data_IF_957204574520
#
_entry.id   IF_957204574520
#
_cell.length_a   1.000
_cell.length_b   1.000
_cell.length_c   1.000
_cell.angle_alpha   90.00
_cell.angle_beta   90.00
_cell.angle_gamma   90.00
#
_symmetry.space_group_name_H-M   'P 1'
#
loop_
_entity.id
_entity.type
_entity.pdbx_description
1 polymer ?
#
# COMPACT_ATOMS: atom_id res chain seq x y z
N UNK A 1 -31.66 3.07 14.79
CA UNK A 1 -30.21 2.38 14.59
C UNK A 1 -29.64 1.07 15.12
N UNK A 2 -29.86 1.11 16.48
CA UNK A 2 -28.96 -0.23 16.34
C UNK A 2 -29.73 -1.23 16.49
N UNK A 3 -30.89 -1.75 16.47
CA UNK A 3 -31.71 -2.91 16.25
C UNK A 3 -31.03 -3.52 14.51
N UNK A 4 -31.06 -2.21 13.59
CA UNK A 4 -30.42 -2.50 12.30
C UNK A 4 -29.26 -3.05 12.23
N UNK A 5 -28.02 -2.85 12.62
CA UNK A 5 -27.25 -3.21 12.95
C UNK A 5 -27.01 -4.89 13.04
N UNK A 6 -27.30 -4.83 14.67
CA UNK A 6 -27.57 -6.36 15.01
C UNK A 6 -28.56 -7.18 14.15
N UNK A 7 -29.57 -6.75 13.18
CA UNK A 7 -30.02 -7.77 12.34
C UNK A 7 -28.94 -8.07 11.50
N UNK A 8 -28.28 -6.77 10.54
CA UNK A 8 -27.38 -7.56 9.56
C UNK A 8 -26.45 -8.19 9.89
N UNK A 9 -26.05 -8.45 11.34
CA UNK A 9 -24.79 -8.48 11.49
C UNK A 9 -25.85 -10.72 11.58
N UNK A 10 -26.52 -11.04 12.16
CA UNK A 10 -27.29 -11.89 12.55
C UNK A 10 -27.68 -13.11 11.33
N UNK A 11 -27.86 -11.98 9.84
CA UNK A 11 -28.60 -12.78 8.83
C UNK A 11 -27.53 -13.10 8.25
N UNK A 12 -25.88 -13.70 8.42
CA UNK A 12 -25.10 -14.01 7.83
C UNK A 12 -24.55 -15.06 8.61
N UNK A 13 -25.46 -15.63 9.34
CA UNK A 13 -24.68 -16.96 10.02
C UNK A 13 -25.46 -18.25 9.70
N UNK A 14 -24.83 -18.58 7.84
CA UNK A 14 -24.98 -20.01 7.42
C UNK A 14 -24.11 -20.63 6.94
N UNK A 15 -23.75 -21.79 7.11
CA UNK A 15 -22.65 -22.29 6.31
C UNK A 15 -22.12 -22.22 5.14
N UNK A 16 -21.17 -21.63 5.21
CA UNK A 16 -20.57 -21.67 3.25
C UNK A 16 -19.53 -22.98 3.66
N UNK A 17 -19.73 -23.40 1.81
CA UNK A 17 -18.81 -24.35 1.74
C UNK A 17 -17.52 -24.52 1.61
N UNK A 18 -16.56 -25.32 1.79
CA UNK A 18 -15.08 -24.92 2.21
C UNK A 18 -13.83 -24.41 1.08
N UNK A 19 -14.84 -24.99 -0.45
CA UNK A 19 -14.10 -24.52 -1.43
C UNK A 19 -13.11 -23.21 -2.02
N UNK A 20 -14.33 -22.42 -1.92
CA UNK A 20 -13.77 -21.28 -2.34
C UNK A 20 -12.45 -20.63 -1.48
N UNK A 21 -12.50 -20.99 -0.38
CA UNK A 21 -11.61 -20.75 0.92
C UNK A 21 -10.02 -21.08 -0.19
N UNK A 22 -10.00 -21.87 -0.88
CA UNK A 22 -8.42 -22.60 -0.95
C UNK A 22 -7.72 -21.64 -2.24
N UNK A 23 -8.76 -21.20 -2.78
CA UNK A 23 -8.49 -20.30 -4.14
C UNK A 23 -7.59 -18.62 -3.63
N UNK A 24 -8.81 -18.25 -2.55
CA UNK A 24 -7.79 -17.15 -2.04
C UNK A 24 -6.76 -16.62 -1.11
N UNK A 25 -6.59 -18.07 -0.71
CA UNK A 25 -5.74 -18.38 0.05
C UNK A 25 -4.16 -18.90 -0.51
N UNK A 26 -4.46 -19.47 -1.71
CA UNK A 26 -3.37 -20.52 -2.15
C UNK A 26 -3.23 -21.21 -3.80
N UNK A 27 -2.73 -20.41 -4.34
CA UNK A 27 -2.35 -20.71 -5.99
C UNK A 27 -2.29 -22.19 -6.06
N UNK A 28 -2.67 -22.88 -6.52
CA UNK A 28 -2.15 -24.49 -7.05
C UNK A 28 -1.36 -24.48 -7.95
N UNK A 29 -0.44 -25.97 -7.48
CA UNK A 29 0.34 -25.74 -8.61
C UNK A 29 0.01 -25.99 -10.52
N UNK A 30 0.71 -25.08 -10.91
CA UNK A 30 0.38 -24.47 -12.23
C UNK A 30 -1.02 -23.66 -12.96
N UNK A 31 -1.11 -23.33 -11.50
CA UNK A 31 -2.24 -22.47 -11.58
C UNK A 31 -1.81 -20.97 -12.13
N UNK A 32 -2.30 -20.00 -12.41
CA UNK A 32 -2.11 -18.68 -12.81
C UNK A 32 -3.02 -17.95 -12.21
N UNK A 33 -2.55 -16.68 -11.28
CA UNK A 33 -3.42 -15.90 -10.94
C UNK A 33 -2.83 -13.99 -11.41
N UNK A 34 -3.92 -13.68 -11.96
CA UNK A 34 -3.84 -12.25 -12.24
C UNK A 34 -4.56 -11.38 -11.84
N UNK A 35 -4.26 -10.15 -11.20
CA UNK A 35 -4.65 -9.12 -10.41
C UNK A 35 -4.57 -7.61 -11.34
N UNK A 36 -5.58 -7.39 -10.92
CA UNK A 36 -5.75 -5.54 -11.43
C UNK A 36 -6.03 -4.90 -10.68
N UNK A 37 -5.24 -3.88 -9.81
CA UNK A 37 -5.89 -3.19 -8.53
C UNK A 37 -5.74 -1.55 -8.91
N UNK A 38 -6.71 -1.08 -9.05
CA UNK A 38 -7.00 0.89 -9.19
C UNK A 38 -7.00 1.33 -7.94
N UNK A 39 -6.31 2.32 -7.51
CA UNK A 39 -5.82 3.02 -6.58
C UNK A 39 -6.00 4.47 -7.15
N UNK A 40 -7.31 5.64 -6.35
CA UNK A 40 -7.56 6.60 -6.48
C UNK A 40 -7.19 7.15 -5.01
N UNK A 41 -6.45 8.25 -4.80
CA UNK A 41 -5.86 9.10 -3.96
C UNK A 41 -6.79 10.36 -3.66
N UNK A 42 -8.00 11.24 -3.18
CA UNK A 42 -8.41 12.34 -3.78
C UNK A 42 -7.32 12.98 -3.56
N UNK A 43 -7.59 13.97 -3.96
CA UNK A 43 -6.86 15.62 -3.92
C UNK A 43 -6.67 15.82 -1.96
N UNK A 44 -5.14 15.63 -1.54
CA UNK A 44 -4.99 16.08 -0.48
C UNK A 44 -4.38 17.24 0.21
N UNK A 45 -4.54 18.05 1.14
CA UNK A 45 -3.68 18.81 1.89
C UNK A 45 -3.22 18.67 3.39
N UNK A 46 -3.23 17.96 4.28
CA UNK A 46 -3.04 17.20 5.39
C UNK A 46 -1.89 16.48 5.74
N UNK A 47 -1.21 16.85 6.41
CA UNK A 47 -0.28 15.42 7.14
C UNK A 47 0.77 15.24 8.18
N UNK A 48 0.01 14.16 9.31
CA UNK A 48 0.85 14.26 10.73
C UNK A 48 2.28 14.98 10.64
N UNK A 49 2.73 15.70 11.90
CA UNK A 49 3.66 15.92 12.08
C UNK A 49 4.59 15.14 12.85
N UNK A 50 5.94 15.51 13.47
CA UNK A 50 6.25 14.56 14.20
C UNK A 50 5.95 14.50 15.43
N UNK A 51 4.39 14.84 15.86
CA UNK A 51 3.87 15.06 17.07
C UNK A 51 2.39 13.92 17.11
N UNK A 52 2.13 13.74 16.06
CA UNK A 52 1.01 13.06 15.34
C UNK A 52 -0.23 14.14 15.51
N UNK A 53 -0.03 15.40 14.97
CA UNK A 53 -0.79 16.35 14.62
C UNK A 53 -1.09 16.66 12.79
N UNK A 54 -2.47 16.85 13.33
CA UNK A 54 -2.94 17.25 11.63
C UNK A 54 -2.48 18.82 11.50
N UNK A 55 -1.39 18.64 10.09
CA UNK A 55 -0.80 20.07 9.88
C UNK A 55 -1.62 20.18 8.57
N UNK A 56 -1.38 21.26 7.90
CA UNK A 56 -0.81 21.35 6.55
C UNK A 56 -0.61 20.51 5.63
N UNK A 57 -0.37 20.20 4.52
CA UNK A 57 0.84 19.43 4.04
C UNK A 57 2.13 19.93 3.89
N UNK A 58 1.96 21.17 3.39
CA UNK A 58 3.52 21.97 3.33
C UNK A 58 4.39 22.05 4.54
N UNK A 59 3.42 22.23 5.45
CA UNK A 59 4.46 21.60 7.19
C UNK A 59 5.07 20.58 6.77
N UNK A 60 5.06 19.67 6.46
CA UNK A 60 5.85 18.32 6.18
C UNK A 60 7.10 18.80 5.25
N UNK A 61 6.52 19.33 4.28
CA UNK A 61 7.29 19.08 3.45
C UNK A 61 8.68 20.51 3.63
N UNK A 62 8.09 21.01 4.55
CA UNK A 62 9.17 22.49 4.64
C UNK A 62 9.81 22.42 5.96
N UNK A 63 10.68 21.87 5.70
CA UNK A 63 11.80 21.28 7.31
C UNK A 63 12.56 22.80 7.81
N UNK A 64 12.15 23.72 7.42
CA UNK A 64 13.08 25.10 8.40
C UNK A 64 11.53 25.63 9.28
N UNK A 65 11.63 25.83 10.43
CA UNK A 65 10.60 26.25 11.48
C UNK A 65 10.44 27.90 10.76
N UNK A 66 11.25 28.83 10.45
CA UNK A 66 11.21 30.31 10.16
C UNK A 66 10.10 30.42 9.14
N UNK A 67 10.92 29.51 7.96
CA UNK A 67 9.71 29.19 6.31
C UNK A 67 8.19 28.99 6.49
N UNK A 68 8.31 27.62 7.59
CA UNK A 68 6.94 27.54 7.54
C UNK A 68 5.75 28.32 8.06
N UNK A 69 6.27 29.55 8.90
CA UNK A 69 5.34 30.21 9.45
C UNK A 69 5.45 31.38 8.35
N UNK A 70 6.25 31.23 7.65
CA UNK A 70 5.52 32.26 6.30
C UNK A 70 5.46 32.15 4.82
N UNK A 71 5.34 30.91 4.69
CA UNK A 71 4.33 30.48 4.21
C UNK A 71 3.21 30.24 4.04
N UNK A 72 2.20 31.42 3.04
CA UNK A 72 1.02 31.28 2.66
C UNK A 72 0.61 30.61 1.75
N UNK A 73 -0.51 29.53 1.36
CA UNK A 73 -0.99 29.12 0.18
C UNK A 73 -1.68 27.59 0.66
N UNK A 74 -1.55 26.66 -0.45
CA UNK A 74 -2.19 25.57 -0.38
C UNK A 74 -1.12 24.89 -1.36
N UNK A 75 -0.91 23.68 -0.92
CA UNK A 75 -0.70 22.17 -1.50
C UNK A 75 -1.27 21.45 -1.70
N UNK A 76 -1.92 20.52 -2.71
CA UNK A 76 -2.49 19.66 -2.84
C UNK A 76 -1.78 18.58 -3.75
N UNK A 77 -2.17 17.30 -3.41
CA UNK A 77 -1.69 16.44 -4.06
C UNK A 77 -2.64 15.18 -4.20
N UNK A 78 -2.74 14.90 -5.41
CA UNK A 78 -3.58 13.45 -5.83
C UNK A 78 -2.60 12.41 -6.10
N UNK A 79 -3.35 10.85 -6.10
CA UNK A 79 -2.51 10.16 -6.70
C UNK A 79 -3.46 8.72 -7.46
N UNK A 80 -3.23 8.40 -8.72
CA UNK A 80 -3.93 7.26 -9.68
C UNK A 80 -2.56 6.11 -9.73
N UNK A 81 -3.49 4.77 -8.92
CA UNK A 81 -2.25 3.64 -9.29
C UNK A 81 -2.82 2.16 -9.85
N UNK A 82 -2.57 2.14 -10.61
CA UNK A 82 -2.99 1.30 -11.36
C UNK A 82 -1.86 -0.23 -11.37
N UNK A 83 -2.04 -1.16 -10.32
CA UNK A 83 -1.34 -2.44 -10.52
C UNK A 83 -1.50 -3.74 -11.39
N UNK A 84 -0.76 -3.99 -11.82
CA UNK A 84 -0.66 -5.65 -12.42
C UNK A 84 0.23 -6.63 -11.31
N UNK A 85 -0.79 -7.44 -10.84
CA UNK A 85 -0.01 -8.64 -10.29
C UNK A 85 -0.25 -9.83 -11.12
N UNK A 86 0.94 -10.30 -10.98
CA UNK A 86 0.90 -11.69 -12.05
C UNK A 86 1.37 -12.74 -10.72
N UNK A 87 0.84 -13.97 -10.42
CA UNK A 87 1.30 -15.18 -9.97
C UNK A 87 0.96 -16.28 -9.94
N UNK A 88 1.85 -17.38 -9.69
CA UNK A 88 2.25 -18.54 -10.41
C UNK A 88 2.43 -19.27 -9.24
N UNK A 89 1.44 -20.60 -8.99
CA UNK A 89 1.95 -21.52 -8.40
C UNK A 89 3.48 -22.77 -9.15
N UNK A 90 3.49 -22.31 -8.21
CA UNK A 90 5.71 -23.32 -8.71
C UNK A 90 5.23 -24.82 -8.69
N UNK A 91 4.53 -25.01 -7.11
CA UNK A 91 4.20 -26.53 -6.59
C UNK A 91 3.07 -26.36 -5.57
N UNK A 92 2.49 -27.48 -5.16
CA UNK A 92 1.19 -27.43 -4.26
C UNK A 92 1.84 -26.35 -2.90
N UNK A 93 3.32 -25.53 -2.47
CA UNK A 93 2.83 -24.97 -1.76
C UNK A 93 4.50 -24.47 -1.79
N UNK A 94 4.70 -23.73 -3.18
CA UNK A 94 5.26 -22.60 -3.15
C UNK A 94 4.80 -21.83 -4.45
N UNK A 95 4.94 -20.66 -4.41
CA UNK A 95 4.42 -19.37 -5.54
C UNK A 95 5.75 -18.73 -5.64
N UNK A 96 5.45 -18.42 -6.92
CA UNK A 96 6.12 -16.47 -7.29
C UNK A 96 5.02 -15.58 -7.87
N UNK A 97 5.21 -14.51 -7.75
CA UNK A 97 4.20 -13.27 -7.56
C UNK A 97 5.32 -11.74 -8.20
N UNK A 98 4.89 -11.59 -9.59
CA UNK A 98 5.63 -10.18 -9.88
C UNK A 98 4.42 -8.64 -9.42
N UNK A 99 4.53 -7.75 -9.45
CA UNK A 99 3.73 -6.87 -9.70
C UNK A 99 4.71 -5.47 -10.13
N UNK A 100 3.84 -4.79 -11.03
CA UNK A 100 4.35 -3.85 -11.79
C UNK A 100 3.37 -2.63 -11.66
N UNK A 101 3.18 -1.70 -11.25
CA UNK A 101 2.66 -0.59 -10.63
C UNK A 101 2.60 0.81 -11.85
N UNK A 102 1.51 1.46 -12.43
CA UNK A 102 1.56 2.52 -13.42
C UNK A 102 0.92 3.71 -12.01
N UNK A 103 1.79 4.83 -12.24
CA UNK A 103 1.41 5.83 -11.15
C UNK A 103 1.44 7.18 -11.95
N UNK A 104 0.67 7.57 -11.43
CA UNK A 104 0.21 8.92 -11.80
C UNK A 104 -0.06 9.72 -10.57
N UNK A 105 1.00 10.75 -10.41
CA UNK A 105 0.91 11.65 -9.40
C UNK A 105 0.92 13.53 -9.59
N UNK A 106 -0.36 13.79 -9.33
CA UNK A 106 -0.45 15.18 -8.70
C UNK A 106 -0.35 15.93 -8.49
N UNK A 107 0.34 16.95 -8.33
CA UNK A 107 0.70 17.96 -7.04
C UNK A 107 0.12 19.61 -7.68
N UNK A 108 -0.59 20.11 -7.02
CA UNK A 108 -0.81 21.55 -7.23
C UNK A 108 -0.76 22.52 -6.13
N UNK A 109 0.30 23.48 -6.24
CA UNK A 109 0.62 24.59 -5.35
C UNK A 109 0.29 26.05 -6.05
N UNK A 110 -0.48 26.57 -4.36
CA UNK A 110 -0.36 27.82 -4.45
C UNK A 110 0.46 28.32 -3.64
N UNK A 111 1.21 28.35 -3.10
CA UNK A 111 2.39 28.30 -2.41
C UNK A 111 2.96 29.83 -2.54
N UNK A 112 2.81 30.80 -1.60
CA UNK A 112 3.51 31.95 -1.91
C UNK A 112 4.97 32.36 -0.83
N UNK A 113 5.45 33.54 -1.25
CA UNK A 113 6.40 33.63 -0.33
C UNK A 113 6.62 35.35 -0.47
N UNK A 114 6.67 36.14 0.61
CA UNK A 114 7.16 37.77 0.63
C UNK A 114 8.24 38.34 0.21
N UNK A 115 9.55 36.97 0.65
CA UNK A 115 10.97 37.21 0.13
C UNK A 115 11.23 36.38 0.77
N UNK A 116 11.75 35.23 0.00
CA UNK A 116 12.67 34.23 -0.42
C UNK A 116 13.88 34.54 -0.96
N UNK A 117 15.01 33.56 -0.29
CA UNK A 117 16.57 33.60 -0.58
C UNK A 117 16.02 32.90 -1.63
N UNK A 118 17.51 32.68 -2.65
CA UNK A 118 18.02 32.08 -3.65
C UNK A 118 17.44 30.79 -3.70
N UNK A 119 18.05 29.85 -1.93
CA UNK A 119 17.93 28.45 -1.52
C UNK A 119 16.64 28.30 -1.26
N UNK A 120 15.57 29.13 -1.26
CA UNK A 120 14.12 29.07 -0.91
C UNK A 120 13.61 28.92 -1.77
N UNK A 121 13.42 29.86 -2.99
CA UNK A 121 13.22 29.64 -4.29
C UNK A 121 13.11 28.06 -4.58
N UNK A 122 14.59 27.39 -4.29
CA UNK A 122 14.71 26.27 -5.47
C UNK A 122 13.51 25.73 -4.66
N UNK A 123 13.67 25.52 -3.33
CA UNK A 123 12.67 24.61 -2.36
C UNK A 123 11.44 24.99 -2.98
N UNK A 124 10.92 25.87 -3.29
CA UNK A 124 9.62 26.38 -3.83
C UNK A 124 9.12 26.54 -5.71
N UNK A 125 10.26 26.08 -6.04
CA UNK A 125 10.18 25.53 -7.72
C UNK A 125 10.00 24.02 -7.44
N UNK A 126 10.63 23.25 -6.31
CA UNK A 126 10.47 21.90 -6.11
C UNK A 126 9.08 21.46 -6.02
N UNK A 127 8.36 22.49 -5.18
CA UNK A 127 6.90 22.61 -4.82
C UNK A 127 6.09 22.67 -6.22
N UNK A 128 6.58 23.39 -6.66
CA UNK A 128 5.60 24.18 -8.10
C UNK A 128 4.39 22.71 -8.60
N UNK A 129 3.41 23.37 -9.22
CA UNK A 129 2.14 22.60 -9.76
C UNK A 129 3.04 21.74 -10.69
N UNK A 130 2.76 19.90 -10.59
CA UNK A 130 3.60 19.03 -11.66
C UNK A 130 2.08 18.34 -11.79
N UNK A 131 2.58 17.37 -13.07
CA UNK A 131 1.88 16.01 -13.03
C UNK A 131 3.24 15.22 -13.36
N UNK A 132 3.79 14.46 -12.84
CA UNK A 132 4.33 12.82 -13.26
C UNK A 132 3.29 11.64 -13.45
N UNK A 133 3.86 10.94 -14.50
CA UNK A 133 3.33 9.25 -14.78
C UNK A 133 4.23 8.51 -15.01
N UNK A 134 4.21 7.25 -15.13
CA UNK A 134 5.18 6.36 -15.27
C UNK A 134 5.33 4.93 -14.51
N UNK A 135 5.66 4.04 -14.74
CA UNK A 135 5.78 2.70 -14.06
C UNK A 135 6.60 3.51 -13.01
N UNK A 136 6.09 2.43 -11.45
CA UNK A 136 6.81 2.19 -10.55
C UNK A 136 7.76 1.36 -10.66
N UNK A 137 7.93 1.55 -8.72
CA UNK A 137 9.15 0.13 -8.84
C UNK A 137 8.69 -0.82 -8.88
N UNK A 138 8.87 -1.86 -9.50
CA UNK A 138 8.45 -3.37 -9.57
C UNK A 138 9.03 -4.25 -8.10
N UNK A 139 8.11 -4.97 -7.85
CA UNK A 139 7.87 -5.73 -6.94
C UNK A 139 7.74 -7.46 -6.96
N UNK A 140 8.95 -8.10 -6.61
CA UNK A 140 8.38 -9.58 -6.83
C UNK A 140 8.19 -10.53 -5.41
N UNK A 141 7.99 -11.62 -5.44
CA UNK A 141 7.29 -12.33 -3.85
C UNK A 141 7.51 -13.74 -4.38
N UNK A 142 8.43 -14.38 -3.13
CA UNK A 142 8.52 -16.04 -3.76
C UNK A 142 7.82 -16.05 -2.13
N UNK A 143 7.10 -16.66 -2.25
CA UNK A 143 6.25 -17.47 -0.84
C UNK A 143 6.38 -19.09 -0.83
N UNK A 144 6.17 -19.70 0.50
CA UNK A 144 5.81 -21.22 0.62
C UNK A 144 5.12 -20.80 1.69
N UNK A 145 3.75 -22.25 1.59
CA UNK A 145 2.82 -22.36 2.52
C UNK A 145 3.73 -23.85 3.11
N UNK A 146 3.58 -22.87 4.73
CA UNK A 146 4.30 -23.27 6.09
C UNK A 146 3.04 -24.39 6.45
N UNK A 147 1.92 -24.44 6.77
CA UNK A 147 0.89 -24.82 6.99
C UNK A 147 -0.11 -24.58 6.78
N UNK A 148 -1.39 -26.10 6.04
CA UNK A 148 -2.61 -25.69 5.53
C UNK A 148 -3.20 -26.97 5.94
N UNK A 149 -4.39 -26.24 7.26
CA UNK A 149 -5.51 -27.01 7.77
C UNK A 149 -6.66 -26.13 7.35
N UNK A 150 -7.96 -27.01 8.03
CA UNK A 150 -9.46 -26.43 8.23
C UNK A 150 -9.53 -25.27 9.21
N UNK A 151 -8.58 -24.82 9.94
CA UNK A 151 -8.62 -24.18 10.22
C UNK A 151 -7.56 -22.86 10.84
N UNK A 152 -6.02 -23.14 9.90
CA UNK A 152 -5.27 -22.46 9.66
C UNK A 152 -4.23 -22.39 8.44
N UNK A 153 -3.84 -21.46 7.75
CA UNK A 153 -3.20 -21.21 6.97
C UNK A 153 -2.15 -20.25 7.19
N UNK A 154 -0.68 -21.10 6.95
CA UNK A 154 0.14 -20.28 7.42
C UNK A 154 1.30 -19.87 5.97
N UNK A 155 1.75 -18.87 5.78
CA UNK A 155 2.28 -18.65 4.44
C UNK A 155 3.58 -17.53 5.22
N UNK A 156 4.94 -18.20 4.61
CA UNK A 156 5.57 -17.18 4.67
C UNK A 156 6.62 -16.76 3.80
N UNK A 157 7.57 -15.84 3.39
CA UNK A 157 8.04 -15.28 1.87
C UNK A 157 9.12 -14.38 2.21
N UNK A 158 9.74 -13.87 1.03
CA UNK A 158 10.41 -12.76 0.52
C UNK A 158 9.94 -11.87 -0.21
N UNK A 159 10.41 -10.84 -0.16
CA UNK A 159 10.01 -9.66 -1.11
C UNK A 159 11.33 -8.73 -1.50
N UNK A 160 11.30 -8.61 -3.13
CA UNK A 160 12.00 -7.77 -3.69
C UNK A 160 11.14 -6.86 -4.37
N UNK A 161 11.95 -5.87 -4.00
CA UNK A 161 11.58 -4.62 -4.98
C UNK A 161 12.78 -4.02 -5.87
N UNK A 162 12.52 -3.42 -6.87
CA UNK A 162 13.83 -3.16 -7.88
C UNK A 162 13.27 -1.54 -7.94
N UNK A 163 14.16 -0.75 -8.58
CA UNK A 163 13.89 0.72 -8.32
C UNK A 163 13.88 0.85 -9.81
N UNK A 164 12.62 0.58 -10.29
CA UNK A 164 12.24 1.03 -11.43
C UNK A 164 11.65 2.20 -12.43
N UNK A 165 11.18 2.94 -11.24
CA UNK A 165 10.08 3.66 -11.45
C UNK A 165 10.94 5.13 -11.34
N UNK A 166 10.66 6.12 -11.66
CA UNK A 166 11.11 7.68 -11.50
C UNK A 166 11.41 8.22 -10.39
N UNK A 167 12.28 8.01 -9.81
CA UNK A 167 12.57 8.29 -8.41
C UNK A 167 12.69 10.03 -8.24
N UNK A 168 12.71 10.86 -9.13
CA UNK A 168 12.30 12.18 -9.37
C UNK A 168 13.16 13.09 -10.05
N UNK A 169 13.32 14.33 -9.97
CA UNK A 169 14.12 15.18 -10.75
C UNK A 169 15.76 15.63 -10.22
N UNK A 170 16.69 15.35 -10.62
CA UNK A 170 17.65 15.65 -10.58
C UNK A 170 18.05 16.66 -8.63
N UNK A 171 17.24 17.50 -8.62
CA UNK A 171 17.05 18.38 -7.46
C UNK A 171 16.58 18.10 -6.02
N UNK A 172 16.52 16.79 -5.94
CA UNK A 172 17.27 16.12 -4.40
C UNK A 172 15.68 15.77 -3.27
N UNK A 173 14.58 16.84 -3.79
CA UNK A 173 13.59 16.71 -3.38
C UNK A 173 12.33 16.34 -4.38
N UNK A 174 11.90 15.46 -4.78
CA UNK A 174 11.21 14.99 -5.96
C UNK A 174 9.78 14.83 -5.05
N UNK A 175 8.70 15.64 -4.91
CA UNK A 175 7.60 15.48 -3.97
C UNK A 175 7.01 14.60 -4.62
N UNK A 176 6.83 14.31 -6.22
CA UNK A 176 6.03 14.24 -7.14
C UNK A 176 6.89 12.45 -7.26
N UNK A 177 8.05 11.76 -7.10
CA UNK A 177 8.46 10.82 -7.34
C UNK A 177 7.87 9.44 -7.47
N UNK A 178 7.64 8.57 -8.54
CA UNK A 178 7.02 8.07 -8.81
C UNK A 178 7.46 5.97 -8.19
N UNK A 179 8.83 6.42 -7.66
CA UNK A 179 9.68 4.94 -7.66
C UNK A 179 9.93 5.83 -6.22
N UNK A 180 10.88 4.95 -5.19
CA UNK A 180 11.59 5.07 -3.99
C UNK A 180 13.00 5.05 -4.40
N UNK A 181 13.53 4.90 -5.58
CA UNK A 181 14.97 5.16 -6.49
C UNK A 181 15.97 4.10 -5.44
N UNK A 182 15.50 3.00 -5.12
CA UNK A 182 16.71 2.19 -4.15
C UNK A 182 15.58 0.61 -4.14
N UNK A 183 16.46 -0.61 -4.59
CA UNK A 183 15.71 -1.88 -3.87
C UNK A 183 15.36 -1.82 -2.52
N UNK A 184 14.56 -2.72 -2.16
CA UNK A 184 14.76 -3.54 -0.87
C UNK A 184 14.52 -4.96 -1.19
N UNK A 185 15.18 -5.44 0.34
CA UNK A 185 14.62 -7.05 0.65
C UNK A 185 13.94 -7.09 1.86
N UNK A 186 12.66 -7.85 1.73
CA UNK A 186 11.81 -8.09 2.98
C UNK A 186 11.79 -9.65 3.33
N UNK A 187 11.37 -9.69 4.54
CA UNK A 187 10.80 -11.50 4.35
C UNK A 187 8.97 -10.82 5.29
N UNK A 188 8.06 -11.37 4.87
CA UNK A 188 6.73 -11.67 5.74
C UNK A 188 6.35 -13.21 6.37
N UNK A 189 5.23 -12.92 7.12
CA UNK A 189 4.64 -13.98 7.53
C UNK A 189 3.04 -13.58 7.61
N UNK A 190 2.44 -14.27 7.11
CA UNK A 190 0.99 -14.65 7.30
C UNK A 190 0.33 -15.62 8.13
N UNK A 191 -0.82 -15.08 9.19
CA UNK A 191 -1.17 -16.13 9.70
C UNK A 191 -2.76 -16.12 9.68
N UNK A 192 -3.22 -17.16 9.12
CA UNK A 192 -4.82 -17.16 8.91
C UNK A 192 -5.39 -17.85 9.77
N UNK A 193 -6.62 -17.21 10.53
CA UNK A 193 -7.40 -18.32 11.39
C UNK A 193 -8.70 -18.00 11.59
N UNK A 194 -9.32 -19.33 10.96
CA UNK A 194 -11.11 -19.71 10.82
C UNK A 194 -11.78 -19.90 12.04
N UNK A 195 -12.33 -19.33 12.45
CA UNK A 195 -12.99 -19.97 14.01
C UNK A 195 -13.70 -20.69 14.25
N UNK A 196 -14.85 -20.09 12.66
CA UNK A 196 -15.37 -21.11 12.70
C UNK A 196 -15.68 -21.77 11.47
N UNK A 197 -16.44 -22.46 11.06
CA UNK A 197 -16.60 -23.31 9.68
C UNK A 197 -17.94 -21.97 8.83
N UNK A 198 -17.73 -21.50 8.81
CA UNK A 198 -19.02 -19.98 8.48
C UNK A 198 -18.68 -19.12 7.51
N UNK A 199 -17.19 -19.19 7.12
CA UNK A 199 -17.02 -17.92 6.31
C UNK A 199 -16.18 -16.88 6.73
N UNK A 200 -15.92 -17.13 8.24
CA UNK A 200 -15.37 -15.44 8.91
C UNK A 200 -13.99 -16.29 9.05
N UNK A 201 -12.79 -15.75 8.24
CA UNK A 201 -11.38 -15.15 8.72
C UNK A 201 -10.78 -14.08 9.05
N UNK A 202 -9.82 -14.41 9.94
CA UNK A 202 -8.86 -14.00 10.71
C UNK A 202 -7.62 -13.69 10.31
N UNK A 203 -7.00 -12.61 10.19
CA UNK A 203 -5.34 -12.94 9.90
C UNK A 203 -4.89 -11.65 9.98
N UNK A 204 -3.32 -12.16 10.64
CA UNK A 204 -2.08 -11.13 10.61
C UNK A 204 -1.04 -11.45 9.67
N UNK A 205 -0.85 -10.05 9.26
CA UNK A 205 0.45 -10.00 8.30
C UNK A 205 1.63 -9.55 8.97
N UNK A 206 3.06 -9.69 9.25
CA UNK A 206 3.89 -9.48 9.59
C UNK A 206 4.70 -9.32 8.75
N UNK A 207 5.32 -8.09 7.92
CA UNK A 207 6.20 -7.87 7.16
C UNK A 207 7.39 -6.94 7.50
N UNK A 208 8.60 -7.03 7.18
CA UNK A 208 9.76 -6.23 7.41
C UNK A 208 10.54 -6.28 6.32
N UNK A 209 11.28 -5.44 6.26
CA UNK A 209 12.03 -4.78 5.22
C UNK A 209 13.41 -4.05 5.04
N UNK A 210 14.27 -4.29 4.96
CA UNK A 210 15.38 -3.66 4.70
C UNK A 210 15.40 -2.52 3.41
N UNK A 211 15.71 -1.30 3.29
CA UNK A 211 16.01 -0.62 2.12
C UNK A 211 17.63 -0.18 1.82
N UNK A 212 17.66 -1.14 0.60
CA UNK A 212 19.32 -1.08 0.55
C UNK A 212 19.44 0.71 -0.12
N UNK A 213 20.72 0.83 -0.13
CA UNK A 213 21.49 1.87 -0.91
C UNK A 213 20.65 2.42 -1.43
N UNK A 214 20.52 3.93 -2.38
CA UNK A 214 20.09 4.19 -3.24
C UNK A 214 21.37 5.50 -3.20
N UNK A 215 20.65 5.57 -5.30
CA UNK A 215 21.25 7.04 -5.28
C UNK A 215 20.54 8.28 -5.32
N UNK A 216 20.58 9.27 -5.24
CA UNK A 216 20.61 10.49 -5.75
C UNK A 216 21.05 11.32 -6.12
N UNK A 217 21.25 12.06 -7.30
CA UNK A 217 21.72 13.33 -7.80
C UNK A 217 21.38 14.66 -7.07
N UNK A 218 22.10 14.89 -6.40
CA UNK A 218 22.22 16.81 -5.71
C UNK A 218 21.73 17.84 -6.99
N UNK A 219 21.37 18.82 -6.20
CA UNK A 219 21.51 20.13 -6.90
C UNK A 219 22.22 20.83 -8.14
N UNK A 220 23.76 20.12 -7.42
CA UNK A 220 24.88 20.54 -8.20
C UNK A 220 25.42 19.22 -9.32
N UNK A 221 24.35 18.29 -9.24
CA UNK A 221 24.59 17.20 -10.52
C UNK A 221 25.74 16.31 -10.11
N UNK A 222 25.95 15.88 -8.66
CA UNK A 222 26.94 15.14 -7.79
C UNK A 222 25.56 13.90 -7.13
N UNK A 223 26.32 12.81 -7.76
CA UNK A 223 25.58 11.54 -7.56
C UNK A 223 25.92 11.32 -5.97
N UNK A 224 24.52 11.21 -4.78
CA UNK A 224 24.40 10.93 -3.45
C UNK A 224 24.31 9.71 -3.12
N UNK A 225 24.90 9.09 -2.25
CA UNK A 225 24.09 7.53 -1.79
C UNK A 225 23.71 7.76 -0.31
N UNK A 226 22.46 7.64 0.01
CA UNK A 226 21.89 7.84 1.26
C UNK A 226 21.22 5.89 1.45
N UNK A 227 20.92 5.74 2.54
CA UNK A 227 20.61 4.80 2.67
C UNK A 227 19.02 5.31 3.83
N UNK A 228 18.14 4.20 3.22
CA UNK A 228 16.38 4.74 2.91
C UNK A 228 16.13 4.10 4.90
N UNK A 229 16.63 2.92 5.03
CA UNK A 229 16.59 2.59 6.43
C UNK A 229 15.87 1.02 6.92
N UNK A 230 15.12 0.83 7.83
CA UNK A 230 13.99 -0.62 7.71
C UNK A 230 12.58 -0.03 8.26
N UNK A 231 11.77 -1.05 7.19
CA UNK A 231 10.60 -0.67 7.05
C UNK A 231 10.17 -2.12 7.73
N UNK A 232 8.46 -1.95 8.74
CA UNK A 232 8.17 -2.85 9.52
C UNK A 232 6.29 -2.83 9.17
N UNK A 233 5.97 -3.47 8.46
CA UNK A 233 4.43 -3.51 8.07
C UNK A 233 3.40 -4.37 9.35
N UNK A 234 2.91 -4.07 9.94
CA UNK A 234 1.51 -5.01 10.89
C UNK A 234 0.12 -4.75 9.85
N UNK A 235 -0.52 -6.05 9.89
CA UNK A 235 -1.74 -6.20 8.99
C UNK A 235 -2.70 -6.98 9.67
N UNK A 236 -3.68 -6.84 10.18
CA UNK A 236 -4.76 -7.69 11.15
C UNK A 236 -6.03 -7.19 10.65
N UNK A 237 -6.47 -8.44 9.74
CA UNK A 237 -7.62 -8.69 9.04
C UNK A 237 -8.73 -9.52 9.44
N UNK A 238 -9.95 -9.14 9.28
CA UNK A 238 -11.19 -9.63 9.93
C UNK A 238 -12.11 -9.84 8.33
N UNK A 239 -12.45 -10.79 7.90
CA UNK A 239 -13.88 -10.63 6.93
C UNK A 239 -14.71 -12.22 7.33
N UNK A 240 -15.35 -11.58 6.46
CA UNK A 240 -16.76 -12.85 6.45
C UNK A 240 -16.92 -13.11 4.90
N UNK A 241 -17.37 -14.27 4.39
CA UNK A 241 -17.42 -14.13 2.84
C UNK A 241 -18.55 -15.17 3.29
N UNK A 242 -19.65 -15.36 2.26
CA UNK A 242 -20.90 -15.96 2.24
C UNK A 242 -21.42 -16.13 0.53
N UNK A 243 -21.19 -17.36 0.08
CA UNK A 243 -21.25 -17.40 -1.23
C UNK A 243 -20.44 -16.82 -2.30
N UNK A 244 -20.80 -16.02 -3.30
CA UNK A 244 -20.50 -15.02 -3.35
C UNK A 244 -19.96 -13.51 -3.15
N UNK A 245 -19.85 -13.26 -1.94
CA UNK A 245 -20.20 -12.06 -0.77
C UNK A 245 -19.17 -12.01 -0.36
N UNK A 246 -18.19 -11.55 -0.29
CA UNK A 246 -17.02 -11.18 0.72
C UNK A 246 -17.29 -9.58 1.17
N UNK A 247 -17.41 -9.31 2.76
CA UNK A 247 -17.17 -8.10 3.19
C UNK A 247 -15.71 -8.05 4.18
N UNK A 248 -14.98 -7.45 4.10
CA UNK A 248 -13.64 -7.07 5.32
C UNK A 248 -13.31 -6.23 6.05
N UNK A 249 -12.41 -6.09 7.00
CA UNK A 249 -11.99 -5.09 7.48
C UNK A 249 -10.39 -5.11 7.99
N UNK A 250 -9.74 -4.31 7.26
CA UNK A 250 -8.12 -4.29 7.98
C UNK A 250 -7.69 -3.08 8.72
N UNK A 251 -6.81 -3.37 9.88
CA UNK A 251 -6.40 -2.85 10.47
C UNK A 251 -4.63 -2.61 10.19
N UNK A 252 -4.01 -1.67 9.64
CA UNK A 252 -2.91 -1.68 9.00
C UNK A 252 -1.73 -0.89 9.96
N UNK A 253 -0.66 -1.26 10.00
CA UNK A 253 0.54 -0.08 11.20
C UNK A 253 1.38 -0.54 9.99
N UNK A 254 2.26 0.81 10.16
CA UNK A 254 3.53 1.09 9.43
C UNK A 254 4.11 1.72 9.84
N UNK A 255 5.03 1.15 10.33
CA UNK A 255 6.41 2.12 10.42
C UNK A 255 7.63 2.19 9.67
N UNK A 256 8.29 3.19 9.56
CA UNK A 256 10.14 3.05 8.75
C UNK A 256 10.71 4.63 9.29
N UNK A 257 12.14 3.22 9.74
CA UNK A 257 12.91 4.08 10.66
C UNK A 257 13.67 5.36 9.69
N UNK A 258 14.61 6.10 10.59
CA UNK A 258 15.14 7.19 9.80
C UNK A 258 16.00 6.89 9.12
N UNK A 259 15.99 7.60 7.73
CA UNK A 259 16.75 7.14 7.09
C UNK A 259 18.23 8.27 7.01
N UNK A 260 19.25 7.84 6.58
CA UNK A 260 20.88 8.69 6.59
C UNK A 260 20.51 8.80 5.25
N UNK A 261 20.92 10.73 5.44
CA UNK A 261 21.10 11.31 4.13
C UNK A 261 22.31 12.00 4.14
N UNK A 262 22.84 12.09 3.15
CA UNK A 262 24.39 12.96 2.88
C UNK A 262 24.71 14.26 4.07
N UNK A 263 23.30 15.12 3.60
CA UNK A 263 22.73 16.08 4.86
C UNK A 263 22.22 16.26 5.91
N UNK A 264 22.36 14.95 6.55
CA UNK A 264 21.59 14.66 7.47
C UNK A 264 20.62 13.28 7.47
N UNK A 265 19.38 13.64 8.46
CA UNK A 265 18.93 12.34 9.32
C UNK A 265 17.30 12.74 8.43
N UNK A 266 17.09 11.88 7.48
CA UNK A 266 15.26 12.06 7.72
C UNK A 266 14.81 11.42 9.00
N UNK A 267 13.09 11.88 9.35
CA UNK A 267 12.69 11.58 10.50
C UNK A 267 12.07 9.86 10.42
N UNK A 268 12.15 9.26 11.21
CA UNK A 268 11.46 8.03 11.53
C UNK A 268 9.69 8.37 11.49
N UNK A 269 9.27 7.66 10.45
CA UNK A 269 7.58 7.68 10.01
C UNK A 269 6.99 6.49 10.40
N UNK A 270 5.25 7.14 11.09
CA UNK A 270 4.80 5.62 11.47
C UNK A 270 3.08 6.51 10.52
N UNK A 271 2.88 4.98 10.40
CA UNK A 271 0.67 5.48 9.91
C UNK A 271 0.29 4.08 10.36
N UNK A 272 -1.31 4.45 10.79
CA UNK A 272 -2.23 3.85 11.18
C UNK A 272 -3.34 3.46 10.70
N UNK A 273 -4.03 2.51 9.45
CA UNK A 273 -4.62 2.85 8.58
C UNK A 273 -6.27 2.11 9.06
N UNK A 274 -6.97 2.04 8.74
CA UNK A 274 -8.24 1.52 8.54
C UNK A 274 -8.56 1.41 7.36
N UNK A 275 -8.77 -0.49 7.04
CA UNK A 275 -9.75 -0.26 5.49
C UNK A 275 -10.75 -1.32 5.66
N UNK A 276 -11.88 -1.18 5.14
CA UNK A 276 -13.28 -1.54 4.64
C UNK A 276 -12.96 -1.97 2.99
N UNK A 277 -13.62 -3.57 2.88
CA UNK A 277 -13.83 -4.08 1.31
C UNK A 277 -15.00 -5.02 1.65
N UNK A 278 -15.20 -4.60 0.34
CA UNK A 278 -17.02 -5.34 -0.40
C UNK A 278 -16.49 -6.20 -1.43
N UNK A 279 -16.58 -7.61 -1.71
CA UNK A 279 -16.65 -7.92 -3.17
C UNK A 279 -17.22 -8.92 -3.16
N UNK A 280 -17.28 -9.21 -4.42
CA UNK A 280 -18.35 -10.31 -5.43
C UNK A 280 -17.13 -10.85 -6.38
N UNK A 281 -17.73 -12.41 -5.92
CA UNK A 281 -16.74 -13.51 -6.76
C UNK A 281 -17.48 -14.60 -7.50
N UNK A 282 -17.22 -15.09 -8.01
CA UNK A 282 -17.63 -17.06 -8.61
C UNK A 282 -16.54 -17.78 -7.80
N UNK A 283 -16.03 -17.45 -7.11
CA UNK A 283 -14.71 -18.68 -6.50
C UNK A 283 -15.24 -19.61 -5.62
N UNK A 284 -16.85 -19.41 -5.07
CA UNK A 284 -17.44 -20.92 -4.35
C UNK A 284 -18.08 -21.40 -5.57
N UNK A 285 -18.36 -21.28 -6.97
CA UNK A 285 -19.20 -22.17 -7.93
C UNK A 285 -17.88 -23.09 -8.88
N UNK A 286 -16.53 -22.94 -8.06
CA UNK A 286 -15.70 -24.39 -8.42
C UNK A 286 -15.73 -25.40 -7.92
N UNK A 287 -16.89 -25.33 -7.28
CA UNK A 287 -17.40 -26.98 -6.94
C UNK A 287 -18.09 -27.37 -7.52
N UNK A 288 -18.92 -27.04 -8.37
CA UNK A 288 -20.09 -27.30 -9.34
C UNK A 288 -19.49 -27.83 -10.55
N UNK A 289 -18.04 -27.60 -11.31
CA UNK A 289 -17.50 -28.06 -12.72
C UNK A 289 -18.55 -26.66 -13.56
N UNK A 290 -18.93 -25.67 -13.06
CA UNK A 290 -18.59 -24.90 -14.05
C UNK A 290 -17.52 -24.67 -14.74
N UNK A 291 -17.33 -24.37 -16.32
CA UNK A 291 -16.52 -24.00 -17.19
C UNK A 291 -16.34 -22.80 -16.47
N UNK A 292 -16.60 -21.66 -16.07
CA UNK A 292 -16.47 -20.53 -16.07
C UNK A 292 -14.93 -20.12 -15.17
N UNK A 293 -14.11 -19.43 -15.72
CA UNK A 293 -12.76 -18.79 -15.15
C UNK A 293 -13.48 -18.42 -13.99
N UNK A 294 -12.52 -18.70 -12.57
CA UNK A 294 -12.52 -18.01 -11.38
C UNK A 294 -12.25 -16.74 -11.31
N UNK A 295 -13.33 -15.68 -10.83
CA UNK A 295 -12.70 -14.51 -10.89
C UNK A 295 -13.58 -13.26 -9.62
N UNK A 296 -12.66 -12.84 -9.10
CA UNK A 296 -13.61 -11.60 -7.64
C UNK A 296 -13.16 -10.37 -7.99
N UNK A 297 -14.26 -9.45 -7.78
CA UNK A 297 -14.12 -8.27 -8.43
C UNK A 297 -14.02 -7.46 -6.40
N UNK A 298 -13.48 -7.01 -5.82
CA UNK A 298 -13.50 -6.01 -4.46
C UNK A 298 -13.20 -4.45 -4.60
N UNK A 299 -14.30 -3.55 -3.82
CA UNK A 299 -14.24 -2.42 -3.94
C UNK A 299 -13.74 -2.00 -2.35
N UNK A 300 -12.63 -0.98 -1.94
CA UNK A 300 -11.93 -1.11 -0.94
C UNK A 300 -12.09 0.63 -0.75
N UNK A 301 -12.09 0.90 0.68
CA UNK A 301 -11.81 2.42 1.20
C UNK A 301 -10.85 2.29 2.71
N UNK A 302 -9.59 2.99 2.28
CA UNK A 302 -8.77 3.26 3.37
C UNK A 302 -8.93 5.00 3.91
N UNK A 303 -8.99 4.87 5.10
CA UNK A 303 -8.19 5.96 5.97
C UNK A 303 -7.56 5.62 6.92
N UNK A 304 -6.43 6.73 6.84
CA UNK A 304 -5.38 6.78 7.77
C UNK A 304 -6.25 7.72 8.84
N UNK A 305 -6.08 7.11 10.70
CA UNK A 305 -6.51 7.82 11.95
C UNK A 305 -5.38 8.48 12.95
N UNK A 306 -3.90 8.21 12.12
CA UNK A 306 -3.26 8.54 12.90
C UNK A 306 -1.96 7.84 12.83
N UNK A 307 -0.78 9.15 12.95
CA UNK A 307 0.31 8.88 11.91
C UNK A 307 2.05 9.84 12.97
N UNK A 308 2.77 9.81 11.92
CA UNK A 308 3.69 10.82 12.30
C UNK A 308 4.56 10.59 10.92
N UNK A 309 4.87 12.34 10.83
CA UNK A 309 5.50 12.52 9.88
C UNK A 309 4.90 11.83 8.26
N UNK A 310 3.92 11.87 8.03
CA UNK A 310 3.18 11.06 7.35
C UNK A 310 1.42 11.91 6.27
N UNK A 311 1.56 11.46 5.30
CA UNK A 311 0.20 12.50 4.80
C UNK A 311 -1.03 11.94 5.32
N UNK A 312 -2.26 12.55 5.17
CA UNK A 312 -3.19 12.02 5.44
C UNK A 312 -3.77 11.83 4.15
N UNK A 313 -4.09 10.72 3.54
CA UNK A 313 -4.69 10.65 2.36
C UNK A 313 -5.96 9.21 2.43
N UNK A 314 -6.92 9.82 2.15
CA UNK A 314 -7.83 8.47 1.96
C UNK A 314 -7.87 7.91 0.13
N UNK A 315 -8.16 6.65 0.55
CA UNK A 315 -7.69 5.79 -0.94
C UNK A 315 -8.84 5.48 -1.24
N UNK A 316 -9.62 4.94 -2.08
CA UNK A 316 -10.82 4.25 -2.73
C UNK A 316 -9.68 3.44 -3.61
N UNK A 317 -9.97 2.07 -3.79
CA UNK A 317 -9.90 1.13 -4.42
C UNK A 317 -10.77 -0.25 -5.00
N UNK A 318 -10.39 -0.13 -6.58
CA UNK A 318 -10.92 -1.36 -6.91
C UNK A 318 -10.20 -2.64 -7.32
N UNK A 319 -10.53 -3.43 -7.26
CA UNK A 319 -9.81 -4.55 -7.80
C UNK A 319 -10.45 -5.53 -8.60
N UNK A 320 -9.40 -6.70 -9.15
CA UNK A 320 -10.15 -7.57 -9.71
C UNK A 320 -9.07 -8.62 -9.96
N UNK A 321 -9.82 -9.83 -9.73
CA UNK A 321 -8.74 -10.85 -9.63
C UNK A 321 -9.51 -12.55 -10.36
N UNK A 322 -8.30 -13.08 -11.31
CA UNK A 322 -8.89 -13.99 -12.47
C UNK A 322 -7.63 -14.80 -12.01
N UNK A 323 -8.17 -16.31 -12.14
CA UNK A 323 -7.14 -17.78 -12.23
C UNK A 323 -7.40 -18.31 -13.39
N UNK A 324 -6.50 -19.22 -14.15
CA UNK A 324 -6.29 -19.44 -15.05
C UNK A 324 -5.40 -21.27 -15.43
#
# INVERSE_FOLDING_TARGET
>A
MKQFFITFVLAFIIPATLSAFELENRIPASVWELEMRFQYTPAYNRAFNGYGQEVPLQQLMLWDREWRDSVEGELLRQEQRLEFSMAYGLTEIWMIEATVPLVQRKQTSSLNFTSATSSQQIVLDSLASETQSGPGDISVQIAKDLSVTTRWYNRGGFTFRLPTGNSGTPRGIAPNAIGEGHSSVGAFFHFNWFPLSHGVRNGIRLAASNELVGKRETLEGEEVYYSAGHRADIFYNWSIERQNIFAGTEFHYFQQSESKLPLGKSNATFLKEISFEFGYGNLSELEQKSLSIPWQVRLGYTRPFAGQNTPVANRLELSSTFYF
#
